data_IF_982626005039
#
_entry.id   IF_982626005039
#
_cell.length_a   1.000
_cell.length_b   1.000
_cell.length_c   1.000
_cell.angle_alpha   90.00
_cell.angle_beta   90.00
_cell.angle_gamma   90.00
#
_symmetry.space_group_name_H-M   'P 1'
#
loop_
_entity.id
_entity.type
_entity.pdbx_description
1 polymer ?
#
# COMPACT_ATOMS: atom_id res chain seq x y z
N UNK A 1 6.10 11.13 -12.22
CA UNK A 1 7.49 10.28 -12.30
C UNK A 1 6.94 9.56 -10.80
N UNK A 2 7.19 10.15 -10.01
CA UNK A 2 7.87 9.47 -8.29
C UNK A 2 6.77 7.88 -8.62
N UNK A 3 5.50 8.59 -8.60
CA UNK A 3 4.04 7.31 -8.27
C UNK A 3 4.63 6.12 -9.33
N UNK A 4 5.41 6.19 -10.27
CA UNK A 4 5.60 5.04 -10.99
C UNK A 4 6.94 4.42 -11.05
N UNK A 5 7.95 5.06 -9.80
CA UNK A 5 9.14 4.99 -9.75
C UNK A 5 8.84 3.50 -8.29
N UNK A 6 7.68 4.28 -7.45
CA UNK A 6 7.44 3.45 -6.08
C UNK A 6 6.92 2.94 -6.45
N UNK A 7 5.57 2.59 -7.98
CA UNK A 7 4.83 1.20 -8.14
C UNK A 7 5.91 0.69 -8.44
N UNK A 8 7.08 0.41 -9.43
CA UNK A 8 7.94 -0.36 -9.58
C UNK A 8 8.99 -0.88 -8.72
N UNK A 9 9.14 0.20 -8.18
CA UNK A 9 10.03 -0.73 -6.51
C UNK A 9 9.08 -1.34 -5.49
N UNK A 10 7.57 -1.22 -5.41
CA UNK A 10 7.25 -2.30 -4.46
C UNK A 10 7.20 -3.67 -5.71
N UNK A 11 6.45 -3.31 -6.66
CA UNK A 11 6.84 -4.76 -7.34
C UNK A 11 7.92 -5.56 -7.62
N UNK A 12 8.95 -4.90 -7.42
CA UNK A 12 10.66 -5.83 -7.35
C UNK A 12 10.92 -6.27 -6.03
N UNK A 13 10.50 -5.33 -5.15
CA UNK A 13 10.25 -6.18 -3.66
C UNK A 13 9.52 -6.56 -3.17
N UNK A 14 8.42 -6.78 -4.12
CA UNK A 14 7.20 -8.21 -3.42
C UNK A 14 7.60 -9.46 -3.93
N UNK A 15 8.42 -9.67 -5.13
CA UNK A 15 9.14 -10.60 -4.91
C UNK A 15 10.03 -11.51 -4.04
N UNK A 16 10.36 -10.71 -3.41
CA UNK A 16 11.04 -11.68 -2.32
C UNK A 16 10.53 -11.44 -0.67
N UNK A 17 9.21 -10.09 -0.52
CA UNK A 17 8.39 -10.10 0.28
C UNK A 17 7.10 -10.71 0.37
N UNK A 18 6.78 -10.79 1.64
CA UNK A 18 4.88 -12.00 1.83
C UNK A 18 4.17 -10.99 1.53
N UNK A 19 4.38 -9.48 2.22
CA UNK A 19 3.45 -8.34 2.01
C UNK A 19 4.13 -7.19 2.39
N UNK A 20 3.59 -5.96 1.66
CA UNK A 20 4.28 -4.48 2.26
C UNK A 20 3.07 -3.63 2.59
N UNK A 21 2.66 -3.10 3.81
CA UNK A 21 1.75 -2.36 4.41
C UNK A 21 2.25 -0.73 4.74
N UNK A 22 1.11 0.41 4.35
CA UNK A 22 1.65 1.42 5.13
C UNK A 22 0.45 2.05 4.92
N UNK A 23 0.22 3.44 5.46
CA UNK A 23 -0.70 4.30 5.61
C UNK A 23 -0.18 5.82 6.05
N UNK A 24 -1.23 6.50 6.04
CA UNK A 24 -1.05 8.33 5.85
C UNK A 24 -1.30 8.66 7.04
N UNK A 25 -0.61 9.43 7.34
CA UNK A 25 -0.99 10.36 9.17
C UNK A 25 -0.32 11.78 8.91
N UNK A 26 -1.17 12.80 9.15
CA UNK A 26 -0.36 13.69 9.78
C UNK A 26 0.70 13.86 11.02
N UNK A 27 1.41 14.59 10.92
CA UNK A 27 2.49 14.74 12.15
C UNK A 27 1.69 15.09 13.56
N UNK A 28 2.17 14.54 14.44
CA UNK A 28 1.41 13.98 15.53
C UNK A 28 -0.34 13.49 15.60
N UNK A 29 -0.51 12.93 14.86
CA UNK A 29 -1.68 12.13 14.59
C UNK A 29 -1.50 11.11 14.33
N UNK A 30 -0.39 10.22 14.27
CA UNK A 30 -0.22 9.39 13.90
C UNK A 30 -1.06 7.45 14.89
N UNK A 31 -0.99 8.28 16.38
CA UNK A 31 -2.05 7.27 16.76
C UNK A 31 -3.54 7.24 16.90
N UNK A 32 -4.06 7.92 15.91
CA UNK A 32 -5.34 8.58 15.47
C UNK A 32 -5.75 7.01 14.90
N UNK A 33 -6.94 6.66 14.89
CA UNK A 33 -7.44 6.02 14.68
C UNK A 33 -7.65 5.56 12.67
N UNK A 34 -7.58 4.45 11.90
CA UNK A 34 -7.35 4.43 10.61
C UNK A 34 -8.38 4.91 10.13
N UNK A 35 -8.89 5.80 9.01
CA UNK A 35 -10.20 5.83 8.75
C UNK A 35 -10.73 5.01 7.28
N UNK A 36 -9.92 4.21 7.00
CA UNK A 36 -10.05 3.24 6.07
C UNK A 36 -9.18 2.25 5.68
N UNK A 37 -9.36 1.08 5.04
CA UNK A 37 -8.36 -0.05 4.94
C UNK A 37 -8.34 -0.71 3.76
N UNK A 38 -7.34 -0.68 3.01
CA UNK A 38 -7.27 -1.56 1.56
C UNK A 38 -6.61 -2.21 1.54
N UNK A 39 -6.55 -3.57 1.33
CA UNK A 39 -5.74 -4.81 0.92
C UNK A 39 -6.07 -5.05 -0.53
N UNK A 40 -5.20 -5.60 -1.35
CA UNK A 40 -4.54 -5.64 -2.66
C UNK A 40 -4.10 -7.29 -2.50
N UNK A 41 -4.37 -7.73 -3.63
CA UNK A 41 -3.44 -9.04 -3.68
C UNK A 41 -2.51 -8.67 -4.62
N UNK A 42 -1.46 -8.96 -5.10
CA UNK A 42 -0.29 -8.51 -6.40
C UNK A 42 -0.74 -8.50 -7.44
N UNK A 43 -1.41 -9.92 -7.77
CA UNK A 43 -2.21 -9.43 -9.14
C UNK A 43 -3.17 -8.62 -9.09
N UNK A 44 -3.58 -8.00 -8.42
CA UNK A 44 -5.22 -6.71 -8.63
C UNK A 44 -4.17 -5.33 -8.32
N UNK A 45 -3.01 -5.17 -7.72
CA UNK A 45 -1.81 -4.06 -7.95
C UNK A 45 -1.14 -3.86 -9.36
N UNK A 46 -2.24 -3.01 -10.23
CA UNK A 46 -1.88 -2.98 -12.24
C UNK A 46 -1.75 -1.81 -12.41
N UNK A 47 -1.70 -0.42 -11.54
CA UNK A 47 -1.73 1.01 -11.70
C UNK A 47 -0.77 1.46 -10.34
N UNK A 48 0.15 2.45 -11.06
CA UNK A 48 0.82 3.67 -9.84
C UNK A 48 -0.54 4.33 -9.43
N UNK A 49 -1.94 4.30 -9.64
CA UNK A 49 -2.51 5.48 -9.38
C UNK A 49 -3.47 4.66 -8.18
N UNK A 50 -3.14 3.72 -7.95
CA UNK A 50 -3.19 2.67 -6.68
C UNK A 50 -2.57 2.96 -5.44
N UNK A 51 -1.46 3.68 -5.70
CA UNK A 51 -0.81 3.82 -4.52
C UNK A 51 -0.63 5.49 -3.40
N UNK A 52 -2.25 6.24 -4.56
CA UNK A 52 -2.85 7.20 -3.62
C UNK A 52 -3.99 6.79 -2.78
N UNK A 53 -3.60 7.50 -1.71
CA UNK A 53 -3.86 7.01 -0.31
C UNK A 53 -4.72 8.46 0.09
N UNK A 54 -6.00 8.03 1.11
CA UNK A 54 -6.62 9.28 1.25
C UNK A 54 -6.11 9.81 2.30
N UNK A 55 -6.58 10.80 3.88
CA UNK A 55 -6.84 11.00 4.69
C UNK A 55 -6.82 9.45 5.83
N UNK A 56 -5.90 9.22 6.82
CA UNK A 56 -5.58 8.12 7.53
C UNK A 56 -6.21 6.91 6.94
N UNK A 57 -5.72 6.76 5.42
CA UNK A 57 -5.90 5.14 4.72
C UNK A 57 -4.65 4.54 5.16
N UNK A 58 -4.99 3.15 5.53
CA UNK A 58 -4.02 1.80 5.28
C UNK A 58 -3.80 1.13 4.25
N UNK A 59 -2.81 1.15 3.54
CA UNK A 59 -3.01 0.21 2.44
C UNK A 59 -1.91 -1.02 2.89
N UNK A 60 -2.58 -2.63 2.12
CA UNK A 60 -1.46 -3.67 2.16
C UNK A 60 -1.58 -4.43 0.83
N UNK A 61 -0.43 -4.40 0.74
CA UNK A 61 -0.26 -5.01 -0.35
C UNK A 61 0.51 -6.82 0.00
N UNK A 62 -0.33 -7.71 -0.74
CA UNK A 62 -0.27 -8.69 -0.41
C UNK A 62 0.04 -10.10 -1.65
N UNK A 63 1.11 -10.73 -1.39
CA UNK A 63 1.48 -11.71 -2.46
C UNK A 63 -0.02 -13.00 -2.91
N UNK A 64 -0.52 -13.55 -2.07
CA UNK A 64 -1.65 -14.26 -1.79
C UNK A 64 -2.29 -13.95 -0.79
N UNK A 65 -3.90 -13.93 -1.06
CA UNK A 65 -4.60 -13.92 0.21
C UNK A 65 -4.95 -15.05 0.96
N UNK A 66 -4.58 -15.19 1.96
CA UNK A 66 -4.95 -16.50 2.60
C UNK A 66 -5.87 -16.96 3.04
N UNK A 67 -6.24 -17.91 2.58
CA UNK A 67 -7.56 -18.46 3.09
C UNK A 67 -7.72 -19.17 4.52
#
# INVERSE_FOLDING_TARGET
>A
MCLKILFSYIKDVMKNSFSIEWYTAWAGEEDMEISKKRELVLSEFTSPSQLILEDREYLRIVQKKWQ
#
